data_IF_762479130444
#
_entry.id   IF_762479130444
#
_cell.length_a   1.000
_cell.length_b   1.000
_cell.length_c   1.000
_cell.angle_alpha   90.00
_cell.angle_beta   90.00
_cell.angle_gamma   90.00
#
_symmetry.space_group_name_H-M   'P 1'
#
loop_
_entity.id
_entity.type
_entity.pdbx_description
1 polymer ?
#
# COMPACT_ATOMS: atom_id res chain seq x y z
N UNK A 1 3.15 -65.94 -52.94
CA UNK A 1 4.42 -67.42 -52.37
C UNK A 1 5.31 -66.32 -52.04
N UNK A 2 5.86 -66.29 -50.43
CA UNK A 2 6.38 -65.62 -49.26
C UNK A 2 5.75 -64.18 -49.01
N UNK A 3 5.25 -63.52 -48.00
CA UNK A 3 5.95 -63.42 -46.82
C UNK A 3 6.88 -62.56 -46.22
N UNK A 4 7.07 -62.03 -45.18
CA UNK A 4 7.53 -60.42 -45.29
C UNK A 4 8.40 -60.25 -44.95
N UNK A 5 8.70 -58.55 -45.21
CA UNK A 5 10.96 -58.36 -44.44
C UNK A 5 9.80 -58.11 -42.78
N UNK A 6 11.13 -58.80 -41.97
CA UNK A 6 10.59 -58.57 -40.68
C UNK A 6 11.81 -57.18 -40.53
N UNK A 7 10.96 -55.74 -40.36
CA UNK A 7 11.68 -54.87 -40.12
C UNK A 7 11.25 -54.54 -38.24
N UNK A 8 12.27 -55.52 -37.91
CA UNK A 8 12.27 -55.42 -36.07
C UNK A 8 13.11 -54.11 -35.57
N UNK A 9 12.58 -52.74 -35.91
CA UNK A 9 12.40 -51.79 -35.33
C UNK A 9 11.99 -51.73 -34.45
N UNK A 10 12.79 -51.61 -33.38
CA UNK A 10 12.79 -50.98 -32.11
C UNK A 10 12.16 -50.10 -31.50
N UNK A 11 11.00 -49.88 -30.87
CA UNK A 11 10.21 -48.56 -30.53
C UNK A 11 11.46 -47.85 -29.77
N UNK A 12 11.55 -46.31 -30.07
CA UNK A 12 12.31 -45.71 -29.28
C UNK A 12 11.81 -45.63 -27.47
N UNK A 13 12.21 -46.19 -26.90
CA UNK A 13 12.18 -46.08 -25.16
C UNK A 13 12.03 -45.01 -24.63
N UNK A 14 10.90 -44.74 -23.92
CA UNK A 14 10.93 -43.89 -23.24
C UNK A 14 12.51 -43.44 -22.61
N UNK A 15 12.96 -42.35 -22.60
CA UNK A 15 14.06 -42.10 -21.75
C UNK A 15 13.74 -41.28 -20.75
N UNK A 16 13.72 -42.39 -19.73
CA UNK A 16 12.95 -42.18 -18.12
C UNK A 16 14.07 -41.17 -17.73
N UNK A 17 13.38 -40.22 -17.26
CA UNK A 17 14.06 -39.27 -15.79
C UNK A 17 15.81 -39.38 -15.71
N UNK A 18 16.30 -39.13 -16.33
CA UNK A 18 18.04 -38.84 -15.04
C UNK A 18 17.61 -37.11 -14.53
N UNK A 19 17.70 -37.09 -13.88
CA UNK A 19 17.93 -36.17 -12.47
C UNK A 19 18.97 -35.39 -12.78
N UNK A 20 19.11 -34.39 -13.51
CA UNK A 20 19.43 -32.96 -13.51
C UNK A 20 19.66 -31.88 -12.30
N UNK A 21 20.37 -33.10 -10.99
CA UNK A 21 21.01 -32.83 -10.07
C UNK A 21 21.74 -31.73 -9.57
N UNK A 22 21.78 -30.53 -10.83
CA UNK A 22 22.32 -29.45 -10.49
C UNK A 22 22.34 -28.08 -10.26
N UNK A 23 20.73 -27.71 -9.77
CA UNK A 23 20.16 -26.46 -9.33
C UNK A 23 20.13 -26.48 -7.74
N UNK A 24 20.57 -27.44 -7.14
CA UNK A 24 20.59 -26.73 -5.65
C UNK A 24 21.28 -26.68 -5.33
N UNK A 25 21.83 -25.25 -5.59
CA UNK A 25 22.78 -24.60 -4.60
C UNK A 25 22.63 -25.11 -3.26
N UNK A 26 23.09 -24.92 -2.18
CA UNK A 26 22.78 -25.02 -0.34
C UNK A 26 22.34 -23.45 -0.48
N UNK A 27 21.47 -23.28 0.01
CA UNK A 27 21.25 -21.79 1.01
C UNK A 27 22.69 -21.73 2.32
N UNK A 28 23.50 -21.10 1.58
CA UNK A 28 24.86 -20.68 2.18
C UNK A 28 24.33 -20.10 3.49
N UNK A 29 24.81 -20.42 4.97
CA UNK A 29 24.59 -20.23 5.70
C UNK A 29 24.54 -18.47 5.77
N UNK A 30 23.01 -18.02 6.20
CA UNK A 30 22.35 -16.37 5.90
C UNK A 30 23.50 -15.56 6.72
N UNK A 31 24.49 -15.20 6.27
CA UNK A 31 25.56 -13.76 6.93
C UNK A 31 24.51 -13.23 7.10
N UNK A 32 23.95 -13.13 9.08
CA UNK A 32 22.97 -12.22 9.27
C UNK A 32 24.01 -10.66 8.79
N UNK A 33 23.49 -10.07 7.80
CA UNK A 33 23.59 -8.82 7.55
C UNK A 33 23.23 -7.83 8.78
N UNK A 34 24.01 -7.14 9.57
CA UNK A 34 23.80 -6.45 9.97
C UNK A 34 22.65 -5.49 10.14
N UNK A 35 21.42 -5.35 10.45
CA UNK A 35 20.60 -4.19 9.78
C UNK A 35 21.32 -2.91 9.43
N UNK A 36 21.40 -1.98 9.43
CA UNK A 36 21.91 -1.12 8.96
C UNK A 36 21.36 -0.38 10.04
N UNK A 37 21.86 0.27 11.35
CA UNK A 37 21.16 0.85 12.34
C UNK A 37 20.45 2.40 11.24
N UNK A 38 18.92 2.44 11.20
CA UNK A 38 18.47 3.73 11.07
C UNK A 38 19.32 5.05 11.30
N UNK A 39 19.71 5.79 10.42
CA UNK A 39 20.19 6.64 10.95
C UNK A 39 19.68 7.23 12.12
N UNK A 40 19.88 8.01 13.70
CA UNK A 40 19.46 8.59 14.31
C UNK A 40 18.54 9.17 14.04
N UNK A 41 17.46 10.25 13.96
CA UNK A 41 16.36 10.64 13.60
C UNK A 41 17.28 12.39 13.81
N UNK A 42 16.59 13.01 13.19
CA UNK A 42 17.64 14.15 13.41
C UNK A 42 16.79 14.68 14.87
N UNK A 43 17.92 15.61 15.71
CA UNK A 43 16.70 16.14 16.46
C UNK A 43 15.89 17.19 16.49
N UNK A 44 14.69 16.32 16.73
CA UNK A 44 13.66 17.19 16.28
C UNK A 44 13.57 18.04 17.76
N UNK A 45 13.62 19.22 17.19
CA UNK A 45 13.64 20.39 17.88
C UNK A 45 11.97 20.54 18.67
N UNK A 46 12.00 20.19 19.93
CA UNK A 46 10.67 19.82 20.54
C UNK A 46 9.45 21.20 19.96
N UNK A 47 8.72 20.91 19.35
CA UNK A 47 7.58 21.59 18.88
C UNK A 47 7.20 22.31 20.43
N UNK A 48 7.19 23.79 20.23
CA UNK A 48 6.86 24.13 21.66
C UNK A 48 5.36 23.65 21.71
N UNK A 49 5.54 23.18 23.10
CA UNK A 49 3.67 23.23 23.01
C UNK A 49 3.27 24.36 23.69
N UNK A 50 2.65 24.84 22.43
CA UNK A 50 1.73 26.10 22.68
C UNK A 50 0.65 25.52 24.08
N UNK A 51 1.50 26.04 25.22
CA UNK A 51 0.10 26.33 26.46
C UNK A 51 -1.13 26.12 26.07
N UNK A 52 -2.04 25.04 25.77
CA UNK A 52 -3.71 25.76 25.88
C UNK A 52 -3.87 27.08 25.92
N UNK A 53 -4.64 27.76 25.43
CA UNK A 53 -4.99 28.62 26.12
C UNK A 53 -5.73 28.19 27.19
N UNK A 54 -5.35 29.35 28.25
CA UNK A 54 -5.85 29.62 29.39
C UNK A 54 -6.72 29.27 29.57
N UNK A 55 -7.77 28.54 30.11
CA UNK A 55 -9.26 28.67 30.43
C UNK A 55 -9.55 29.92 31.30
N UNK A 56 -10.66 30.21 30.59
CA UNK A 56 -11.51 31.59 30.88
C UNK A 56 -11.31 31.99 32.71
N UNK A 57 -11.41 32.66 32.74
CA UNK A 57 -11.36 32.65 34.69
C UNK A 57 -13.17 32.54 34.73
N UNK A 58 -13.01 31.31 35.78
CA UNK A 58 -14.51 30.58 36.55
C UNK A 58 -14.99 31.82 37.31
N UNK A 59 -15.76 32.75 36.91
CA UNK A 59 -16.69 33.27 38.43
C UNK A 59 -17.12 32.27 39.08
N UNK A 60 -16.55 32.11 39.89
CA UNK A 60 -17.53 31.00 41.31
C UNK A 60 -18.73 31.70 41.84
N UNK A 61 -19.09 32.66 41.28
CA UNK A 61 -20.75 32.84 41.48
C UNK A 61 -22.29 33.20 40.34
N UNK A 62 -21.41 33.04 38.90
CA UNK A 62 -22.06 33.24 37.77
C UNK A 62 -23.07 32.09 38.06
N UNK A 63 -24.14 32.37 37.62
CA UNK A 63 -25.45 30.75 37.66
C UNK A 63 -25.04 30.57 36.19
N UNK A 64 -24.90 29.26 35.66
CA UNK A 64 -24.10 28.75 34.95
C UNK A 64 -25.97 28.17 33.76
N UNK A 65 -26.00 29.83 33.31
CA UNK A 65 -26.54 30.06 31.71
C UNK A 65 -25.67 29.76 30.63
N UNK A 66 -25.61 28.09 30.20
CA UNK A 66 -24.90 28.07 29.36
C UNK A 66 -24.84 27.96 28.30
N UNK A 67 -24.21 29.58 27.82
CA UNK A 67 -24.19 30.03 26.38
C UNK A 67 -22.70 30.07 26.14
N UNK A 68 -21.89 28.90 26.17
CA UNK A 68 -21.03 28.46 25.30
C UNK A 68 -21.07 26.91 24.78
N UNK A 69 -21.77 27.06 23.46
CA UNK A 69 -21.93 26.07 22.96
C UNK A 69 -20.47 25.87 21.38
N UNK A 70 -19.35 25.61 22.36
CA UNK A 70 -18.17 25.24 21.75
C UNK A 70 -18.20 24.21 20.67
N UNK A 71 -18.86 24.12 19.93
CA UNK A 71 -18.88 23.08 18.40
C UNK A 71 -17.40 23.57 17.55
N UNK A 72 -16.40 22.60 18.51
CA UNK A 72 -15.62 22.63 17.36
C UNK A 72 -15.32 21.45 16.50
N UNK A 73 -16.25 20.80 16.11
CA UNK A 73 -16.86 19.59 15.20
C UNK A 73 -15.89 19.75 14.27
N UNK A 74 -14.51 19.44 13.94
CA UNK A 74 -13.55 18.79 13.04
C UNK A 74 -13.32 17.73 12.65
N UNK A 75 -15.03 17.95 11.63
CA UNK A 75 -15.07 17.15 10.83
C UNK A 75 -14.28 16.96 9.99
N UNK A 76 -13.51 15.65 10.14
CA UNK A 76 -12.38 15.45 9.26
C UNK A 76 -12.94 14.60 8.40
N UNK A 77 -13.53 15.52 7.60
CA UNK A 77 -14.62 14.83 6.03
C UNK A 77 -13.36 14.10 5.38
N UNK A 78 -13.70 13.05 5.23
CA UNK A 78 -12.70 12.00 3.84
C UNK A 78 -13.24 11.81 2.58
N UNK A 79 -12.86 11.87 1.61
CA UNK A 79 -13.48 11.00 0.33
C UNK A 79 -13.11 9.84 0.15
N UNK A 80 -13.71 9.09 -0.71
CA UNK A 80 -13.42 7.85 -0.82
C UNK A 80 -11.98 7.82 -1.70
N UNK A 81 -11.57 6.58 -2.34
CA UNK A 81 -10.72 6.42 -3.16
C UNK A 81 -10.93 6.91 -4.59
N UNK A 82 -11.99 6.72 -4.90
CA UNK A 82 -12.06 7.43 -6.40
C UNK A 82 -11.39 8.64 -6.11
N UNK A 83 -11.63 9.41 -5.16
CA UNK A 83 -10.64 10.97 -5.36
C UNK A 83 -9.03 10.51 -6.07
N UNK A 84 -8.68 9.27 -6.02
CA UNK A 84 -7.39 9.48 -6.36
C UNK A 84 -7.31 8.93 -8.13
N UNK A 85 -8.32 8.69 -8.86
CA UNK A 85 -8.69 8.54 -9.90
C UNK A 85 -7.91 9.32 -10.94
N UNK A 86 -8.09 11.29 -10.59
CA UNK A 86 -7.30 11.69 -11.29
C UNK A 86 -5.99 12.01 -11.68
N UNK A 87 -5.53 12.33 -9.96
CA UNK A 87 -4.16 12.44 -9.46
C UNK A 87 -3.11 10.92 -9.49
N UNK A 88 -3.42 9.87 -9.59
CA UNK A 88 -3.26 8.30 -10.02
C UNK A 88 -2.72 8.10 -11.55
N UNK A 89 -3.62 8.75 -12.65
CA UNK A 89 -3.41 8.67 -13.90
C UNK A 89 -2.46 9.38 -14.27
N UNK A 90 -1.43 10.36 -13.69
CA UNK A 90 -0.34 10.72 -14.14
C UNK A 90 0.85 9.25 -14.47
N UNK A 91 0.34 8.54 -13.55
CA UNK A 91 1.57 7.69 -13.20
C UNK A 91 1.41 5.89 -13.39
N UNK A 92 0.09 5.67 -13.49
CA UNK A 92 -0.55 4.48 -13.87
C UNK A 92 -1.57 4.67 -15.20
N UNK A 93 -0.99 4.01 -15.99
CA UNK A 93 -2.17 3.60 -17.27
C UNK A 93 -3.32 2.73 -17.23
N UNK A 94 -3.48 1.78 -15.78
CA UNK A 94 -4.40 1.19 -15.90
C UNK A 94 -5.26 2.15 -15.15
N UNK A 95 -6.53 1.45 -14.65
CA UNK A 95 -7.75 2.73 -13.82
C UNK A 95 -7.46 2.44 -11.81
N UNK A 96 -6.69 3.27 -11.89
CA UNK A 96 -6.13 3.29 -9.95
C UNK A 96 -7.30 2.51 -9.21
N UNK A 97 -8.30 2.84 -9.55
CA UNK A 97 -9.87 2.32 -8.24
C UNK A 97 -9.77 1.36 -8.21
N UNK A 98 -9.46 0.85 -9.35
CA UNK A 98 -10.20 -0.90 -9.55
C UNK A 98 -8.73 -1.80 -9.28
N UNK A 99 -7.67 -0.85 -8.81
CA UNK A 99 -6.81 -1.61 -8.31
C UNK A 99 -6.68 -2.39 -7.02
N UNK A 100 -6.57 -3.72 -6.72
CA UNK A 100 -6.54 -4.32 -5.28
C UNK A 100 -5.49 -4.34 -4.53
N UNK A 101 -5.83 -3.99 -3.27
CA UNK A 101 -4.31 -3.35 -2.67
C UNK A 101 -4.67 -4.39 -1.04
N UNK A 102 -3.42 -4.83 -0.61
CA UNK A 102 -3.00 -5.50 0.49
C UNK A 102 -2.70 -4.33 1.63
N UNK A 103 -3.44 -4.68 2.53
CA UNK A 103 -2.42 -3.55 3.90
C UNK A 103 -1.37 -4.42 4.85
N UNK A 104 -0.47 -3.53 4.55
CA UNK A 104 0.95 -4.12 5.69
C UNK A 104 0.48 -4.35 7.46
N UNK A 105 -0.71 -3.79 7.62
CA UNK A 105 -1.08 -3.83 9.03
C UNK A 105 -2.55 -5.09 9.20
N UNK A 106 -3.56 -5.25 8.56
CA UNK A 106 -4.16 -5.89 8.98
C UNK A 106 -4.54 -7.00 7.84
N UNK A 107 -3.72 -7.12 6.43
CA UNK A 107 -3.25 -8.24 6.12
C UNK A 107 -4.81 -8.06 4.83
N UNK A 108 -6.05 -7.09 5.14
CA UNK A 108 -7.13 -6.94 3.84
C UNK A 108 -6.79 -6.87 2.61
N UNK A 109 -7.44 -7.01 1.65
CA UNK A 109 -7.64 -7.17 0.33
C UNK A 109 -8.86 -6.25 -0.28
N UNK A 110 -8.47 -4.82 -0.65
CA UNK A 110 -9.23 -3.82 -1.16
C UNK A 110 -9.25 -3.10 -2.40
N UNK A 111 -10.32 -2.94 -3.69
CA UNK A 111 -10.06 -1.91 -4.26
C UNK A 111 -9.77 -0.54 -3.48
N UNK A 112 -8.84 0.07 -4.32
CA UNK A 112 -8.05 1.05 -3.90
C UNK A 112 -9.43 2.38 -3.59
N UNK A 113 -10.67 2.26 -4.59
CA UNK A 113 -11.95 3.14 -4.11
C UNK A 113 -12.35 3.02 -2.86
N UNK A 114 -11.95 2.24 -2.08
CA UNK A 114 -12.48 1.93 -0.51
C UNK A 114 -11.88 2.94 0.04
N UNK A 115 -10.28 3.53 -0.26
CA UNK A 115 -9.42 3.96 0.85
C UNK A 115 -10.76 5.28 1.38
N UNK A 116 -9.94 5.73 2.81
CA UNK A 116 -10.21 6.72 3.10
C UNK A 116 -9.12 7.48 2.73
N UNK A 117 -9.61 9.15 1.42
CA UNK A 117 -8.73 9.87 1.54
C UNK A 117 -9.08 11.13 1.57
N UNK A 118 -7.57 11.87 2.60
CA UNK A 118 -7.38 12.72 3.01
C UNK A 118 -6.92 13.86 1.96
N UNK A 119 -8.05 14.23 1.43
CA UNK A 119 -7.25 15.11 -0.16
C UNK A 119 -6.92 17.17 0.36
N UNK A 120 -5.87 17.14 1.51
CA UNK A 120 -5.69 18.55 2.23
C UNK A 120 -4.46 18.63 1.62
N UNK A 121 -4.09 19.76 1.35
CA UNK A 121 -2.78 20.42 0.83
C UNK A 121 -1.27 19.66 2.03
N UNK A 122 -0.51 19.57 1.06
CA UNK A 122 0.09 19.84 -0.45
C UNK A 122 -0.01 18.40 -1.15
N UNK A 123 -1.26 16.91 -0.27
CA UNK A 123 -1.15 16.08 -1.27
C UNK A 123 -2.35 15.12 -0.81
N UNK A 124 -2.04 13.80 -1.07
CA UNK A 124 -3.41 12.80 -0.88
C UNK A 124 -2.75 12.04 0.20
N UNK A 125 -3.56 11.31 1.11
CA UNK A 125 -3.29 9.78 2.13
C UNK A 125 -4.56 9.47 2.17
N UNK A 126 -4.26 8.47 1.60
CA UNK A 126 -5.13 7.19 1.65
C UNK A 126 -4.77 6.29 2.73
N UNK A 127 -5.80 5.73 3.31
CA UNK A 127 -6.17 5.18 4.59
C UNK A 127 -6.55 4.44 4.62
N UNK A 128 -6.25 3.04 4.92
CA UNK A 128 -7.31 1.76 4.91
C UNK A 128 -8.65 1.72 5.97
N UNK A 129 -9.49 1.09 5.25
CA UNK A 129 -10.87 1.60 6.05
C UNK A 129 -11.22 0.75 6.98
N UNK A 130 -10.52 -0.29 7.19
CA UNK A 130 -10.62 -1.53 8.25
C UNK A 130 -9.96 -1.07 9.67
N UNK A 131 -8.30 -0.44 9.57
CA UNK A 131 -7.88 -0.10 10.50
C UNK A 131 -6.48 1.03 10.59
N UNK A 132 -6.96 2.20 9.91
CA UNK A 132 -6.84 3.33 9.45
C UNK A 132 -5.02 3.51 8.85
N UNK A 133 -4.12 2.10 8.91
CA UNK A 133 -3.02 2.23 8.18
C UNK A 133 -2.74 2.96 7.22
N UNK A 134 -2.26 4.22 6.85
CA UNK A 134 -1.52 4.89 5.83
C UNK A 134 -1.15 3.63 4.73
N UNK A 135 -1.85 3.45 3.42
CA UNK A 135 -1.77 2.76 2.41
C UNK A 135 -0.54 3.25 1.53
N UNK A 136 -1.23 4.81 1.35
CA UNK A 136 -0.32 4.99 0.12
C UNK A 136 -0.11 6.74 0.59
N UNK A 137 0.82 7.51 0.20
CA UNK A 137 0.79 9.45 0.12
C UNK A 137 1.22 9.33 -1.53
N UNK A 138 0.14 10.07 -1.84
CA UNK A 138 0.72 11.47 -3.40
C UNK A 138 0.82 12.38 -2.96
N UNK A 139 2.24 13.33 -3.29
CA UNK A 139 2.30 14.41 -3.06
C UNK A 139 2.95 14.96 -4.82
N UNK A 140 2.03 15.62 -4.92
CA UNK A 140 2.64 16.62 -6.29
C UNK A 140 3.51 17.54 -6.21
N UNK A 141 4.46 17.85 -6.59
CA UNK A 141 5.30 19.10 -6.72
C UNK A 141 5.43 19.59 -7.69
N UNK A 142 5.67 20.78 -8.32
CA UNK A 142 5.92 21.39 -9.44
C UNK A 142 6.70 20.72 -10.35
N UNK A 143 7.84 19.71 -10.22
CA UNK A 143 8.53 19.04 -11.14
C UNK A 143 8.27 17.64 -10.88
N UNK A 144 7.97 16.95 -10.00
CA UNK A 144 7.84 15.60 -9.43
C UNK A 144 6.30 15.09 -9.00
N UNK A 145 6.30 13.75 -8.88
CA UNK A 145 5.07 13.75 -8.35
C UNK A 145 5.42 12.39 -7.34
N UNK A 146 5.29 12.18 -6.25
CA UNK A 146 6.02 11.42 -5.39
C UNK A 146 4.85 10.39 -4.92
N UNK A 147 4.76 9.00 -4.91
CA UNK A 147 4.04 8.27 -4.54
C UNK A 147 5.26 6.88 -3.61
N UNK A 148 4.12 7.10 -2.21
CA UNK A 148 4.41 6.78 -1.39
C UNK A 148 3.99 5.28 -1.32
N UNK A 149 4.70 3.85 -1.63
CA UNK A 149 3.42 2.82 -1.07
C UNK A 149 3.90 1.55 0.26
N UNK A 150 4.35 2.29 0.82
CA UNK A 150 5.37 1.64 2.21
C UNK A 150 4.04 0.46 3.43
N UNK A 151 2.73 1.68 3.28
CA UNK A 151 1.45 0.95 3.54
C UNK A 151 0.91 -0.57 3.15
N UNK A 152 1.28 -0.93 1.60
CA UNK A 152 0.75 -1.57 0.79
C UNK A 152 1.84 -2.77 0.55
N UNK A 153 1.52 -3.82 0.80
CA UNK A 153 2.36 -5.31 0.33
C UNK A 153 2.37 -5.14 -1.47
N UNK A 154 1.14 -5.57 -1.76
CA UNK A 154 1.08 -5.31 -3.13
C UNK A 154 -0.22 -4.51 -3.72
N UNK A 155 -0.13 -3.95 -4.97
CA UNK A 155 -0.98 -3.32 -5.88
C UNK A 155 -1.29 -4.30 -6.98
N UNK A 156 -2.51 -5.15 -7.37
CA UNK A 156 -2.69 -5.98 -8.60
C UNK A 156 -3.65 -5.15 -9.02
N UNK A 157 -3.65 -5.51 -10.56
CA UNK A 157 -4.76 -4.89 -11.42
C UNK A 157 -5.25 -5.81 -12.25
N UNK A 158 -6.16 -6.15 -12.55
CA UNK A 158 -6.58 -6.70 -13.48
C UNK A 158 -6.26 -5.94 -15.22
N UNK A 159 -5.86 -6.96 -16.16
CA UNK A 159 -5.55 -6.82 -17.33
C UNK A 159 -6.10 -7.40 -18.35
N UNK A 160 -6.86 -6.42 -19.19
CA UNK A 160 -7.83 -7.30 -20.18
C UNK A 160 -6.44 -8.08 -21.17
N UNK A 161 -7.04 -9.53 -21.65
CA UNK A 161 -6.25 -10.09 -22.45
C UNK A 161 -6.79 -10.28 -23.69
N UNK A 162 -5.81 -9.33 -24.65
CA UNK A 162 -6.25 -9.06 -25.81
C UNK A 162 -6.61 -10.59 -26.93
N UNK A 163 -7.79 -10.78 -27.04
CA UNK A 163 -7.74 -11.64 -28.30
C UNK A 163 -9.08 -12.38 -27.13
N UNK A 164 -10.18 -11.95 -26.09
CA UNK A 164 -10.41 -13.40 -25.41
C UNK A 164 -12.12 -13.01 -25.75
#
# INVERSE_FOLDING_TARGET
MQQPEDASGTPPRRADARQDDAHRRPYAASTRHATPTPPADPPTDPVPSADPPADPPTDPAAPYEHEYEYEYEYEYEYEDGNALAGPLSEILALEPTTAVGRCTGCGTDWPLARLRVYARAPGYVGRCPDCDRVILRLVPTPDRLWLDLRGTVALSFTRDRPGA
#
